data_IF_082872177230
#
_entry.id   IF_082872177230
#
_cell.length_a   1.000
_cell.length_b   1.000
_cell.length_c   1.000
_cell.angle_alpha   90.00
_cell.angle_beta   90.00
_cell.angle_gamma   90.00
#
_symmetry.space_group_name_H-M   'P 1'
#
loop_
_entity.id
_entity.type
_entity.pdbx_description
1 polymer ?
#
# COMPACT_ATOMS: atom_id res chain seq x y z
N UNK A 1 11.95 10.69 6.67
CA UNK A 1 13.13 10.42 6.86
C UNK A 1 12.57 8.90 7.49
N UNK A 2 13.19 7.81 6.90
CA UNK A 2 12.52 6.43 7.32
C UNK A 2 14.06 5.79 8.08
N UNK A 3 14.18 5.13 9.26
CA UNK A 3 15.45 4.93 9.46
C UNK A 3 15.24 3.10 9.73
N UNK A 4 16.29 3.15 8.53
CA UNK A 4 16.73 1.65 8.80
C UNK A 4 17.45 0.56 9.71
N UNK A 5 17.89 -0.38 10.05
CA UNK A 5 19.07 -1.11 10.43
C UNK A 5 20.19 -0.42 9.79
N UNK A 6 20.56 -0.30 8.77
CA UNK A 6 21.38 0.39 8.10
C UNK A 6 21.85 1.98 8.09
N UNK A 7 20.71 2.31 8.90
CA UNK A 7 20.95 3.96 8.98
C UNK A 7 19.70 4.84 8.40
N UNK A 8 19.44 5.69 8.60
CA UNK A 8 18.58 6.73 8.23
C UNK A 8 18.64 6.77 6.71
N UNK A 9 17.23 6.77 6.35
CA UNK A 9 16.96 7.08 4.35
C UNK A 9 16.03 8.33 4.78
N UNK A 10 16.24 9.09 3.42
CA UNK A 10 15.14 10.02 2.85
C UNK A 10 13.99 9.56 1.80
N UNK A 11 13.10 9.74 1.97
CA UNK A 11 12.18 9.62 0.60
C UNK A 11 11.77 11.34 0.80
N UNK A 12 12.36 11.68 -0.72
CA UNK A 12 11.55 13.00 -0.75
C UNK A 12 9.71 12.99 -0.92
N UNK A 13 9.31 14.08 -1.09
CA UNK A 13 8.15 14.37 -1.53
C UNK A 13 7.19 15.86 -1.46
N UNK A 14 7.17 15.93 -2.32
CA UNK A 14 6.34 17.20 -3.40
C UNK A 14 5.05 17.54 -2.66
N UNK A 15 4.09 16.30 -3.04
CA UNK A 15 3.12 16.69 -2.16
C UNK A 15 2.69 15.33 -2.27
N UNK A 16 0.89 15.28 -1.41
CA UNK A 16 0.67 14.21 -0.74
C UNK A 16 -0.45 14.33 -0.30
N UNK A 17 -1.31 13.30 -0.15
CA UNK A 17 -2.73 12.85 0.53
C UNK A 17 -2.78 11.74 1.55
N UNK A 18 -3.80 11.96 2.08
CA UNK A 18 -3.92 10.90 3.31
C UNK A 18 -5.15 10.62 3.25
N UNK A 19 -5.91 9.71 3.27
CA UNK A 19 -7.70 9.03 2.90
C UNK A 19 -7.72 7.90 3.90
N UNK A 20 -8.95 8.00 4.82
CA UNK A 20 -9.13 6.96 5.55
C UNK A 20 -10.33 6.31 4.70
N UNK A 21 -10.59 4.99 4.76
CA UNK A 21 -11.60 4.75 3.60
C UNK A 21 -12.26 3.81 4.47
N UNK A 22 -13.47 4.00 4.29
CA UNK A 22 -14.78 3.20 5.07
C UNK A 22 -15.36 2.54 3.92
N UNK A 23 -16.23 1.64 4.36
CA UNK A 23 -16.89 0.83 3.46
C UNK A 23 -18.04 0.82 4.13
N UNK A 24 -19.38 -0.17 4.64
CA UNK A 24 -20.48 0.00 5.10
C UNK A 24 -20.63 0.07 7.07
N UNK A 25 -19.20 -0.32 6.86
CA UNK A 25 -18.86 -0.23 8.62
C UNK A 25 -18.75 0.97 8.82
N UNK A 26 -18.53 1.68 10.39
CA UNK A 26 -17.99 2.90 11.00
C UNK A 26 -16.21 2.64 11.12
N UNK A 27 -16.25 1.43 11.62
CA UNK A 27 -14.52 1.22 11.27
C UNK A 27 -13.57 1.39 9.61
N UNK A 28 -12.62 2.01 9.92
CA UNK A 28 -11.70 1.97 8.61
C UNK A 28 -11.06 0.75 7.75
N UNK A 29 -11.30 0.31 6.94
CA UNK A 29 -10.81 -0.65 5.99
C UNK A 29 -9.12 -0.48 5.65
N UNK A 30 -9.04 0.78 4.92
CA UNK A 30 -7.90 1.09 4.23
C UNK A 30 -7.54 2.86 5.17
N UNK A 31 -5.78 2.70 5.68
CA UNK A 31 -5.41 3.74 5.27
C UNK A 31 -4.21 4.08 3.95
N UNK A 32 -4.83 5.35 3.37
CA UNK A 32 -4.01 5.19 2.25
C UNK A 32 -3.09 6.38 2.34
N UNK A 33 -2.35 6.10 1.98
CA UNK A 33 -1.63 7.60 1.44
C UNK A 33 -0.65 7.48 0.20
N UNK A 34 -1.13 8.69 -0.52
CA UNK A 34 -0.67 9.22 -1.91
C UNK A 34 0.40 9.97 -1.86
N UNK A 35 1.95 10.11 -2.91
CA UNK A 35 2.59 10.98 -2.47
C UNK A 35 3.64 11.08 -3.90
N UNK A 36 3.18 12.17 -4.38
CA UNK A 36 4.68 12.23 -5.23
C UNK A 36 5.78 12.71 -4.77
N UNK A 37 6.87 12.11 -5.36
CA UNK A 37 8.32 12.19 -5.36
C UNK A 37 9.16 13.18 -5.73
N UNK A 38 10.03 14.52 -5.12
CA UNK A 38 10.67 15.59 -5.29
C UNK A 38 11.01 15.23 -7.01
N UNK A 39 10.85 16.59 -7.83
CA UNK A 39 11.27 16.35 -9.06
C UNK A 39 13.08 14.87 -9.41
N UNK A 40 13.82 14.64 -10.19
CA UNK A 40 14.22 13.64 -10.12
C UNK A 40 15.03 12.87 -8.91
N UNK A 41 14.21 12.61 -8.11
CA UNK A 41 13.98 11.76 -6.54
C UNK A 41 13.51 10.57 -6.77
N UNK A 42 12.81 10.37 -7.79
CA UNK A 42 12.00 9.08 -7.99
C UNK A 42 12.75 7.94 -7.55
N UNK A 43 13.53 7.85 -8.32
CA UNK A 43 14.50 6.48 -8.67
C UNK A 43 15.30 6.51 -6.94
N UNK A 44 15.95 7.37 -6.40
CA UNK A 44 16.41 7.15 -4.95
C UNK A 44 15.23 6.50 -4.14
N UNK A 45 14.29 7.39 -3.67
CA UNK A 45 13.04 6.94 -2.96
C UNK A 45 12.23 5.55 -3.20
N UNK A 46 12.53 5.23 -4.51
CA UNK A 46 11.91 3.72 -4.77
C UNK A 46 12.79 2.48 -3.76
N UNK A 47 14.70 3.21 -3.98
CA UNK A 47 15.35 2.10 -3.51
C UNK A 47 15.05 2.08 -1.99
N UNK A 48 14.70 3.28 -1.48
CA UNK A 48 14.69 3.52 0.09
C UNK A 48 13.39 2.88 0.37
N UNK A 49 12.29 3.13 -0.03
CA UNK A 49 11.10 2.46 0.08
C UNK A 49 10.66 0.50 0.16
N UNK A 50 11.66 0.21 -0.86
CA UNK A 50 12.10 -0.74 -1.17
C UNK A 50 12.59 -1.56 -0.31
N UNK A 51 13.95 -0.86 0.11
CA UNK A 51 15.02 -1.11 1.75
C UNK A 51 14.06 -1.75 2.70
N UNK A 52 13.37 -0.22 3.12
CA UNK A 52 11.86 -0.48 4.27
C UNK A 52 10.91 -1.48 4.37
N UNK A 53 10.72 -1.54 2.85
CA UNK A 53 9.42 -2.82 3.01
C UNK A 53 10.73 -3.99 3.50
N UNK A 54 11.64 -4.59 2.89
CA UNK A 54 12.38 -5.70 3.02
C UNK A 54 12.86 -5.97 4.64
N UNK A 55 12.88 -4.63 5.07
CA UNK A 55 13.13 -4.52 6.89
C UNK A 55 12.15 -4.86 7.41
N UNK A 56 10.69 -4.74 6.78
CA UNK A 56 9.44 -4.94 7.48
C UNK A 56 9.00 -6.17 7.39
N UNK A 57 9.60 -6.76 6.59
CA UNK A 57 9.11 -8.05 6.17
C UNK A 57 10.49 -8.80 7.02
N UNK A 58 11.94 -8.39 7.11
CA UNK A 58 12.18 -9.53 7.44
C UNK A 58 11.99 -9.54 9.62
N UNK A 59 11.17 -8.10 9.90
CA UNK A 59 11.07 -8.09 11.33
C UNK A 59 9.95 -8.77 11.66
N UNK A 60 9.15 -9.98 10.78
CA UNK A 60 7.98 -10.57 11.15
C UNK A 60 8.86 -11.88 11.63
N UNK A 61 8.59 -12.33 12.58
CA UNK A 61 9.02 -13.98 13.35
C UNK A 61 8.36 -14.92 12.70
N UNK A 62 8.81 -16.29 12.88
CA UNK A 62 8.22 -17.42 12.84
C UNK A 62 7.04 -17.75 14.19
N UNK A 63 5.75 -18.38 13.83
CA UNK A 63 5.94 -19.21 12.42
C UNK A 63 4.90 -17.69 11.53
N UNK A 64 4.71 -16.62 11.73
CA UNK A 64 4.09 -15.66 11.02
C UNK A 64 4.96 -15.03 10.42
N UNK A 65 6.29 -15.51 9.80
CA UNK A 65 7.24 -15.23 8.77
C UNK A 65 6.85 -14.66 7.08
N UNK A 66 6.79 -13.60 7.11
CA UNK A 66 5.75 -13.03 5.72
C UNK A 66 6.85 -12.55 4.91
N UNK A 67 7.09 -13.04 3.74
CA UNK A 67 7.93 -12.58 2.84
C UNK A 67 7.43 -11.35 2.04
N UNK A 68 8.46 -10.65 1.38
CA UNK A 68 7.96 -9.41 0.17
C UNK A 68 7.76 -9.76 -0.75
N UNK A 69 6.55 -9.82 -0.92
CA UNK A 69 6.03 -10.19 -2.19
C UNK A 69 6.20 -9.13 -3.37
N UNK A 70 6.83 -9.39 -4.59
CA UNK A 70 6.70 -8.04 -5.81
C UNK A 70 5.63 -8.78 -7.15
N UNK A 71 5.51 -7.64 -7.82
CA UNK A 71 3.93 -7.64 -9.17
C UNK A 71 4.21 -5.99 -9.57
N UNK A 72 3.78 -6.61 -11.16
CA UNK A 72 3.53 -5.33 -11.84
C UNK A 72 2.37 -5.65 -12.59
N UNK A 73 1.73 -4.38 -12.46
CA UNK A 73 0.14 -4.46 -12.71
C UNK A 73 0.50 -2.95 -13.66
N UNK A 74 -0.30 -3.21 -14.99
CA UNK A 74 -0.06 -1.71 -16.21
C UNK A 74 0.67 -0.43 -15.70
N UNK A 75 2.31 -1.20 -15.74
CA UNK A 75 3.18 0.02 -15.39
C UNK A 75 3.91 0.01 -14.15
N UNK A 76 2.50 -0.25 -13.19
CA UNK A 76 3.05 0.27 -11.64
C UNK A 76 3.60 -1.19 -10.99
N UNK A 77 4.68 -0.84 -10.60
CA UNK A 77 5.02 -2.35 -9.31
C UNK A 77 4.81 -1.78 -8.27
N UNK A 78 4.40 -3.31 -7.71
CA UNK A 78 3.57 -3.49 -6.33
C UNK A 78 4.56 -4.13 -5.65
N UNK A 79 4.64 -3.66 -4.28
CA UNK A 79 5.31 -4.76 -3.26
C UNK A 79 4.19 -4.42 -2.05
N UNK A 80 4.28 -6.21 -1.61
CA UNK A 80 3.24 -6.72 -0.92
C UNK A 80 3.45 -7.03 0.19
N UNK A 81 2.91 -6.98 1.47
CA UNK A 81 3.23 -7.70 2.85
C UNK A 81 1.84 -8.22 3.26
N UNK A 82 1.60 -9.90 3.44
CA UNK A 82 0.31 -9.85 3.33
C UNK A 82 0.42 -11.16 4.55
N UNK A 83 -0.69 -11.02 5.69
CA UNK A 83 -0.57 -11.59 6.44
C UNK A 83 -1.59 -12.87 5.97
N UNK A 84 -1.37 -14.03 6.60
CA UNK A 84 -2.27 -15.02 5.84
C UNK A 84 -3.52 -15.43 6.59
N UNK A 85 -3.65 -14.63 8.06
CA UNK A 85 -5.07 -15.12 8.80
C UNK A 85 -5.35 -13.53 9.23
N UNK A 86 -6.66 -13.47 9.13
CA UNK A 86 -7.57 -12.46 9.48
C UNK A 86 -7.87 -12.52 10.86
N UNK A 87 -7.79 -13.55 11.81
CA UNK A 87 -7.99 -14.29 12.54
C UNK A 87 -7.03 -13.99 14.11
N UNK A 88 -5.90 -13.62 13.25
CA UNK A 88 -4.55 -13.75 14.46
C UNK A 88 -3.96 -12.79 14.23
N UNK A 89 -4.51 -11.58 13.50
CA UNK A 89 -4.01 -10.52 13.46
C UNK A 89 -4.53 -9.07 13.86
N UNK A 90 -4.24 -8.10 14.42
CA UNK A 90 -4.58 -6.81 14.72
C UNK A 90 -3.57 -5.64 14.03
N UNK A 91 -4.28 -5.10 13.87
CA UNK A 91 -4.08 -3.63 13.05
C UNK A 91 -3.94 -4.26 11.56
N UNK A 92 -2.63 -3.96 10.45
CA UNK A 92 -2.32 -3.99 9.74
C UNK A 92 -2.34 -5.17 9.80
N UNK A 93 -3.21 -5.82 7.84
CA UNK A 93 -3.51 -6.92 7.97
C UNK A 93 -2.60 -7.23 6.86
N UNK A 94 -2.71 -6.15 5.71
CA UNK A 94 -2.29 -6.28 4.65
C UNK A 94 -1.11 -4.74 4.07
N UNK A 95 -0.16 -4.85 4.18
CA UNK A 95 0.53 -3.47 3.54
C UNK A 95 1.27 -3.11 1.80
N UNK A 96 0.83 -2.60 1.14
CA UNK A 96 0.89 -2.56 -0.32
C UNK A 96 1.93 -0.77 -0.63
N UNK A 97 3.00 -1.10 -1.20
CA UNK A 97 3.08 0.02 -2.07
C UNK A 97 3.16 0.37 -3.44
N UNK A 98 2.34 0.41 -4.00
CA UNK A 98 2.86 1.08 -5.65
C UNK A 98 3.86 2.13 -6.05
N UNK A 99 4.41 1.97 -6.99
CA UNK A 99 5.23 2.53 -7.29
C UNK A 99 4.97 2.80 -8.56
N UNK A 100 4.34 4.35 -9.03
CA UNK A 100 4.47 4.94 -10.45
C UNK A 100 5.50 5.44 -11.25
N UNK A 101 6.31 4.91 -11.74
CA UNK A 101 7.70 6.20 -12.16
C UNK A 101 7.95 6.51 -13.35
N UNK A 102 6.80 6.41 -14.02
CA UNK A 102 6.37 7.70 -14.88
C UNK A 102 5.77 8.99 -14.77
N UNK A 103 5.10 8.52 -13.54
CA UNK A 103 4.33 9.97 -12.83
C UNK A 103 4.99 10.51 -11.66
N UNK A 104 6.11 9.36 -11.01
CA UNK A 104 6.92 9.72 -10.33
C UNK A 104 5.88 9.63 -8.73
N UNK A 105 4.97 9.10 -8.86
CA UNK A 105 3.77 8.98 -7.58
C UNK A 105 4.62 7.29 -6.93
N UNK A 106 4.07 7.53 -4.99
CA UNK A 106 3.87 6.49 -4.54
C UNK A 106 2.78 6.37 -4.16
N UNK A 107 1.80 5.35 -3.86
CA UNK A 107 1.24 5.01 -3.06
C UNK A 107 1.29 3.73 -1.98
N UNK A 108 1.38 3.92 -0.54
CA UNK A 108 0.94 3.20 0.40
C UNK A 108 -0.04 2.97 1.14
N UNK A 109 -0.42 1.66 0.73
CA UNK A 109 -1.86 1.02 1.47
C UNK A 109 -1.82 0.06 2.37
N UNK A 110 -2.07 0.55 4.29
CA UNK A 110 -2.24 -0.14 4.83
C UNK A 110 -3.77 -0.55 5.02
N UNK A 111 -3.79 -2.37 4.71
CA UNK A 111 -5.47 -2.32 4.78
C UNK A 111 -5.61 -3.15 6.54
N UNK A 112 -6.44 -2.49 7.26
CA UNK A 112 -6.31 -2.67 8.67
C UNK A 112 -7.63 -4.09 8.57
N UNK A 113 -6.87 -4.91 9.45
CA UNK A 113 -8.08 -5.97 9.99
C UNK A 113 -9.50 -5.55 11.03
N UNK A 114 -10.24 -5.24 10.71
CA UNK A 114 -11.42 -4.68 11.07
C UNK A 114 -11.48 -5.79 12.22
N UNK A 115 -12.45 -5.89 13.18
CA UNK A 115 -12.71 -6.51 14.45
C UNK A 115 -13.40 -7.41 14.16
N UNK A 116 -14.25 -8.58 14.47
CA UNK A 116 -15.06 -9.78 13.78
C UNK A 116 -16.43 -9.10 14.15
N UNK A 117 -16.59 -8.45 14.54
CA UNK A 117 -18.17 -7.70 14.98
C UNK A 117 -18.35 -6.80 14.11
N UNK A 118 -17.97 -6.11 13.65
CA UNK A 118 -17.88 -5.22 12.33
C UNK A 118 -17.20 -5.13 11.12
N UNK A 119 -16.50 -6.35 10.64
CA UNK A 119 -16.10 -6.38 9.83
C UNK A 119 -16.92 -7.29 8.79
N UNK A 120 -16.76 -6.64 7.31
CA UNK A 120 -17.74 -7.26 6.02
C UNK A 120 -16.99 -7.95 5.33
N UNK A 121 -16.23 -9.05 6.34
CA UNK A 121 -15.70 -10.22 5.13
C UNK A 121 -15.53 -11.40 6.19
N UNK A 122 -16.16 -12.70 5.74
CA UNK A 122 -16.34 -13.55 7.10
C UNK A 122 -15.29 -14.10 6.85
N UNK A 123 -14.04 -14.37 5.71
CA UNK A 123 -13.17 -15.18 5.07
C UNK A 123 -11.91 -14.85 5.03
N UNK A 124 -10.78 -15.56 5.22
CA UNK A 124 -9.68 -14.98 4.48
C UNK A 124 -9.58 -15.06 2.71
N UNK A 125 -10.55 -15.95 2.33
CA UNK A 125 -10.98 -16.00 0.40
C UNK A 125 -11.88 -14.29 0.64
N UNK A 126 -12.78 -13.68 1.28
CA UNK A 126 -13.12 -12.97 0.78
C UNK A 126 -12.46 -11.47 1.13
N UNK A 127 -11.57 -11.80 1.97
CA UNK A 127 -10.86 -10.20 2.67
C UNK A 127 -9.69 -10.62 0.99
N UNK A 128 -9.28 -11.39 0.67
CA UNK A 128 -8.24 -11.58 -0.57
C UNK A 128 -9.04 -10.52 -1.74
N UNK A 129 -10.64 -11.10 -2.04
CA UNK A 129 -11.29 -10.94 -3.11
C UNK A 129 -11.29 -9.15 -2.73
N UNK A 130 -11.65 -8.42 -1.39
CA UNK A 130 -11.93 -7.13 -1.51
C UNK A 130 -10.39 -6.09 -1.31
N UNK A 131 -8.97 -7.42 -0.55
CA UNK A 131 -7.92 -6.41 -1.07
C UNK A 131 -7.43 -6.43 -2.28
N UNK A 132 -7.74 -7.94 -3.39
CA UNK A 132 -7.15 -7.65 -4.28
C UNK A 132 -8.14 -6.54 -5.54
N UNK A 133 -9.07 -6.40 -5.06
CA UNK A 133 -10.01 -5.56 -5.90
C UNK A 133 -9.98 -4.44 -5.71
N UNK A 134 -9.66 -3.60 -4.63
CA UNK A 134 -8.60 -2.37 -3.97
C UNK A 134 -7.85 -1.91 -4.90
N UNK A 135 -6.58 -2.81 -4.32
CA UNK A 135 -5.40 -2.46 -5.03
C UNK A 135 -5.24 -2.78 -7.00
N UNK A 136 -6.19 -3.45 -7.66
CA UNK A 136 -6.27 -3.56 -8.92
C UNK A 136 -7.23 -1.92 -9.45
N UNK A 137 -8.13 -1.35 -8.66
CA UNK A 137 -8.95 -0.24 -8.68
C UNK A 137 -7.69 0.69 -8.70
N UNK A 138 -7.06 1.13 -7.75
CA UNK A 138 -6.00 2.21 -7.34
C UNK A 138 -5.12 1.64 -8.31
N UNK A 139 -4.39 0.78 -8.65
CA UNK A 139 -3.38 0.26 -9.44
C UNK A 139 -3.75 1.21 -10.79
N UNK A 140 -5.25 0.67 -11.27
CA UNK A 140 -6.03 1.63 -12.51
C UNK A 140 -5.92 3.15 -12.69
N UNK A 141 -6.37 3.21 -11.38
CA UNK A 141 -6.23 4.84 -11.29
C UNK A 141 -5.12 5.60 -11.26
N UNK A 142 -4.03 4.84 -10.67
CA UNK A 142 -2.47 5.28 -10.88
C UNK A 142 -1.91 5.48 -12.05
N UNK A 143 -2.24 4.31 -13.23
CA UNK A 143 -1.70 3.94 -14.55
C UNK A 143 -2.79 4.87 -15.30
N UNK A 144 -3.31 5.71 -15.29
CA UNK A 144 -4.23 6.68 -16.17
C UNK A 144 -3.04 8.43 -15.93
N UNK A 145 -3.18 8.50 -16.97
CA UNK A 145 -1.74 9.71 -17.26
C UNK A 145 -2.48 11.12 -16.90
N UNK A 146 -1.82 12.01 -16.03
CA UNK A 146 -2.70 13.13 -15.13
C UNK A 146 -3.53 14.03 -16.26
N UNK A 147 -3.20 13.64 -17.48
CA UNK A 147 -4.51 14.66 -18.71
C UNK A 147 -5.64 13.95 -18.59
N UNK A 148 -5.81 12.90 -18.10
CA UNK A 148 -7.17 11.97 -18.09
C UNK A 148 -7.74 12.07 -16.52
N UNK A 149 -7.15 12.63 -15.49
CA UNK A 149 -7.92 12.37 -13.73
C UNK A 149 -8.74 13.37 -13.93
N UNK A 150 -9.18 14.53 -14.61
CA UNK A 150 -10.05 15.24 -14.17
C UNK A 150 -11.14 14.77 -13.75
N UNK A 151 -12.14 14.91 -13.48
CA UNK A 151 -13.55 14.55 -13.09
C UNK A 151 -14.09 15.17 -14.23
N UNK A 152 -15.10 14.38 -14.94
CA UNK A 152 -15.77 14.87 -16.09
C UNK A 152 -16.81 15.50 -15.51
N UNK A 153 -16.87 16.87 -15.12
CA UNK A 153 -17.81 17.83 -14.42
C UNK A 153 -19.09 17.45 -15.17
N UNK A 154 -20.06 17.44 -14.19
CA UNK A 154 -21.36 17.70 -13.97
C UNK A 154 -21.95 18.07 -13.44
#
# INVERSE_FOLDING_TARGET
MIKLSSGPVHVSTADGYRLMIYRKSSSPLVNLKIERSAEGRFAEDRRSIIDQMKEIAAGTKPPDQIDLETSTQKGIELLAINNRDIDNVSGVISMYTLLDAANGNVATVYLLNQRPEVREYASNAEYAELRDRFIGLLSDCMARPEQDRSPSGK
#
